data_IF_796196712093
#
_entry.id   IF_796196712093
#
_cell.length_a   1.000
_cell.length_b   1.000
_cell.length_c   1.000
_cell.angle_alpha   90.00
_cell.angle_beta   90.00
_cell.angle_gamma   90.00
#
_symmetry.space_group_name_H-M   'P 1'
#
loop_
_entity.id
_entity.type
_entity.pdbx_description
1 polymer ?
#
# COMPACT_ATOMS: atom_id res chain seq x y z
N UNK A 1 16.29 -37.56 35.65
CA UNK A 1 16.26 -36.20 35.77
C UNK A 1 15.73 -35.90 33.67
N UNK A 2 14.16 -35.94 33.35
CA UNK A 2 13.74 -35.37 32.05
C UNK A 2 14.28 -34.53 31.37
N UNK A 3 15.53 -34.14 31.01
CA UNK A 3 15.05 -32.97 29.79
C UNK A 3 14.01 -32.91 29.04
N UNK A 4 13.16 -32.10 29.15
CA UNK A 4 11.80 -31.78 28.35
C UNK A 4 12.84 -31.27 27.41
N UNK A 5 13.06 -31.59 26.56
CA UNK A 5 13.43 -30.75 25.17
C UNK A 5 12.32 -30.32 24.67
N UNK A 6 12.69 -28.82 25.18
CA UNK A 6 11.55 -27.96 24.46
C UNK A 6 11.80 -27.79 22.71
N UNK A 7 11.43 -28.89 21.92
CA UNK A 7 11.47 -28.64 20.80
C UNK A 7 10.70 -27.29 20.25
N UNK A 8 11.66 -26.31 20.24
CA UNK A 8 11.85 -25.11 19.36
C UNK A 8 10.85 -25.93 18.07
N UNK A 9 9.71 -25.89 17.57
CA UNK A 9 9.36 -25.90 16.48
C UNK A 9 9.86 -25.12 15.78
N UNK A 10 10.51 -25.02 15.03
CA UNK A 10 11.34 -24.35 13.87
C UNK A 10 10.18 -24.12 13.62
N UNK A 11 9.58 -22.74 13.34
CA UNK A 11 8.55 -22.04 12.49
C UNK A 11 8.88 -22.34 11.18
N UNK A 12 8.79 -23.22 10.44
CA UNK A 12 8.98 -22.58 8.70
C UNK A 12 9.05 -21.85 8.36
N UNK A 13 10.12 -21.22 7.54
CA UNK A 13 10.47 -19.94 7.05
C UNK A 13 8.81 -19.27 6.26
N UNK A 14 8.25 -20.40 5.70
CA UNK A 14 6.94 -20.51 5.36
C UNK A 14 5.75 -19.72 6.17
N UNK A 15 4.76 -19.15 5.46
CA UNK A 15 3.31 -19.15 5.78
C UNK A 15 2.76 -20.18 5.93
N UNK A 16 2.12 -20.33 6.82
CA UNK A 16 1.16 -21.35 6.68
C UNK A 16 -0.35 -21.01 6.16
N UNK A 17 -0.86 -21.94 5.25
CA UNK A 17 -2.67 -21.43 4.18
C UNK A 17 -3.09 -20.95 5.45
N UNK A 18 -3.39 -21.36 6.93
CA UNK A 18 -4.61 -20.49 7.66
C UNK A 18 -3.91 -19.45 8.22
N UNK A 19 -2.67 -19.03 8.07
CA UNK A 19 -1.78 -17.84 8.31
C UNK A 19 -2.54 -16.43 6.95
N UNK A 20 -2.17 -17.09 6.01
CA UNK A 20 -2.18 -16.39 4.69
C UNK A 20 -3.50 -15.97 4.37
N UNK A 21 -4.55 -16.86 5.12
CA UNK A 21 -5.89 -16.70 5.04
C UNK A 21 -6.39 -16.13 6.43
N UNK A 22 -6.09 -15.80 7.32
CA UNK A 22 -5.99 -15.30 8.16
C UNK A 22 -5.41 -13.33 7.71
N UNK A 23 -4.63 -13.20 7.33
CA UNK A 23 -4.14 -12.19 6.17
C UNK A 23 -5.08 -11.02 5.81
N UNK A 24 -5.03 -12.38 4.48
CA UNK A 24 -5.79 -11.68 3.66
C UNK A 24 -7.17 -11.18 3.69
N UNK A 25 -8.47 -12.34 4.35
CA UNK A 25 -9.78 -11.82 5.08
C UNK A 25 -8.90 -10.87 6.08
N UNK A 26 -8.42 -10.48 6.62
CA UNK A 26 -8.11 -9.22 7.89
C UNK A 26 -8.29 -7.91 6.80
N UNK A 27 -7.61 -7.95 6.08
CA UNK A 27 -7.38 -6.77 4.84
C UNK A 27 -8.56 -6.36 4.17
N UNK A 28 -9.66 -7.76 4.01
CA UNK A 28 -11.24 -7.13 3.37
C UNK A 28 -10.79 -6.68 2.60
N UNK A 29 -11.71 -5.28 2.15
CA UNK A 29 -11.78 -3.96 1.58
C UNK A 29 -10.40 -3.57 0.73
N UNK A 30 -9.17 -3.68 1.32
CA UNK A 30 -8.11 -3.28 0.50
C UNK A 30 -7.59 -3.89 0.28
N UNK A 31 -7.84 -5.32 -0.43
CA UNK A 31 -7.43 -6.86 -1.09
C UNK A 31 -8.54 -6.83 -2.20
N UNK A 32 -9.75 -5.68 -2.32
CA UNK A 32 -11.00 -5.86 -3.04
C UNK A 32 -10.72 -6.21 -4.84
N UNK A 33 -10.99 -6.28 -5.46
CA UNK A 33 -10.75 -6.43 -7.23
C UNK A 33 -11.10 -4.53 -7.51
N UNK A 34 -10.16 -4.67 -8.25
CA UNK A 34 -10.46 -3.12 -8.28
C UNK A 34 -9.50 -2.09 -7.91
N UNK A 35 -8.86 -2.68 -6.14
CA UNK A 35 -7.95 -1.49 -5.57
C UNK A 35 -6.68 -1.71 -6.65
N UNK A 36 -6.46 -2.62 -7.38
CA UNK A 36 -5.04 -2.72 -8.01
C UNK A 36 -3.87 -3.25 -6.70
N UNK A 37 -4.40 -3.53 -5.72
CA UNK A 37 -3.35 -4.08 -4.58
C UNK A 37 -3.03 -5.45 -4.76
N UNK A 38 -1.97 -6.20 -4.46
CA UNK A 38 -1.43 -7.68 -4.66
C UNK A 38 -0.81 -7.56 -3.87
N UNK A 39 -0.56 -9.28 -3.03
CA UNK A 39 -0.10 -9.55 -1.90
C UNK A 39 1.17 -10.72 -2.46
N UNK A 40 2.71 -10.20 -1.82
CA UNK A 40 3.42 -11.23 -1.81
C UNK A 40 4.12 -11.67 -1.00
N UNK A 41 4.79 -12.96 -0.88
CA UNK A 41 5.45 -13.67 0.06
C UNK A 41 6.83 -13.72 -0.02
N UNK A 42 7.95 -13.22 1.26
CA UNK A 42 9.51 -13.61 1.07
C UNK A 42 9.77 -13.97 2.47
N UNK A 43 11.52 -13.87 2.52
CA UNK A 43 11.79 -14.51 3.74
C UNK A 43 12.63 -13.35 4.33
N UNK A 44 12.85 -12.96 5.62
CA UNK A 44 14.30 -12.32 5.74
C UNK A 44 15.60 -13.02 5.48
N UNK A 45 16.68 -12.19 5.80
CA UNK A 45 18.02 -12.91 5.90
C UNK A 45 18.17 -13.77 6.48
N UNK A 46 17.20 -13.99 7.70
CA UNK A 46 17.34 -15.07 8.61
C UNK A 46 16.12 -16.58 8.54
N UNK A 47 15.67 -16.02 7.54
CA UNK A 47 14.70 -16.88 7.45
C UNK A 47 13.23 -16.92 8.27
N UNK A 48 13.17 -15.53 8.16
CA UNK A 48 11.93 -15.45 8.90
C UNK A 48 10.77 -14.90 7.82
N UNK A 49 9.52 -15.56 8.08
CA UNK A 49 8.68 -15.06 6.85
C UNK A 49 7.78 -13.99 6.59
N UNK A 50 7.65 -13.54 5.25
CA UNK A 50 7.36 -12.27 5.36
C UNK A 50 6.35 -12.15 4.95
N UNK A 51 5.16 -10.97 4.31
CA UNK A 51 4.17 -10.93 4.26
C UNK A 51 4.20 -9.28 3.14
N UNK A 52 4.39 -9.38 2.15
CA UNK A 52 4.11 -7.93 1.47
C UNK A 52 2.86 -7.12 0.91
N UNK A 53 2.00 -6.22 1.44
CA UNK A 53 1.25 -5.81 0.37
C UNK A 53 1.91 -4.72 -0.24
N UNK A 54 1.51 -4.95 -1.93
CA UNK A 54 2.05 -3.85 -3.09
C UNK A 54 1.11 -2.95 -3.26
N UNK A 55 1.49 -1.89 -3.69
CA UNK A 55 0.61 -1.07 -3.87
C UNK A 55 0.29 -1.08 -5.37
N UNK A 56 -1.17 -0.61 -5.88
CA UNK A 56 -1.25 -0.50 -7.67
C UNK A 56 0.23 0.17 -8.67
N UNK A 57 0.07 -0.75 -9.99
CA UNK A 57 0.85 -0.39 -10.96
C UNK A 57 0.97 1.03 -10.85
N UNK A 58 1.94 1.82 -11.32
CA UNK A 58 3.13 1.13 -12.14
C UNK A 58 4.20 0.89 -11.02
N UNK A 59 4.14 1.43 -9.52
CA UNK A 59 5.14 1.34 -9.02
C UNK A 59 5.34 0.37 -8.40
N UNK A 60 4.11 -0.66 -7.72
CA UNK A 60 4.28 -1.52 -7.05
C UNK A 60 4.80 -1.26 -5.43
N UNK A 61 4.75 -0.15 -5.08
CA UNK A 61 5.74 0.00 -3.61
C UNK A 61 4.26 -0.68 -2.67
N UNK A 62 5.78 -1.29 -1.95
CA UNK A 62 5.14 -1.77 -0.37
C UNK A 62 4.52 -0.68 0.35
N UNK A 63 3.26 -1.00 0.48
CA UNK A 63 2.63 -0.05 1.51
C UNK A 63 2.71 -0.47 3.13
N UNK A 64 2.82 -2.34 2.92
CA UNK A 64 2.85 -2.70 4.45
C UNK A 64 3.45 -3.97 4.13
N UNK A 65 4.54 -4.35 5.56
CA UNK A 65 5.10 -5.48 5.66
C UNK A 65 4.63 -6.14 7.03
N UNK A 66 4.68 -7.24 6.84
CA UNK A 66 3.89 -7.79 8.19
C UNK A 66 5.15 -9.42 8.67
N UNK A 67 5.62 -9.43 9.16
CA UNK A 67 7.14 -10.23 9.71
C UNK A 67 6.81 -11.36 10.93
N UNK A 68 6.82 -12.51 11.07
CA UNK A 68 7.06 -13.34 11.78
C UNK A 68 8.28 -14.03 12.32
N UNK A 69 8.50 -12.93 13.61
CA UNK A 69 9.77 -13.21 14.25
C UNK A 69 9.52 -13.77 15.93
N UNK A 70 10.14 -14.91 15.93
CA UNK A 70 9.91 -15.48 17.40
C UNK A 70 8.69 -15.54 18.14
N UNK A 71 7.70 -16.05 16.87
CA UNK A 71 6.12 -16.06 17.31
C UNK A 71 5.58 -14.96 17.96
N UNK A 72 5.42 -13.79 17.31
CA UNK A 72 5.21 -12.33 17.35
C UNK A 72 5.28 -11.92 15.55
N UNK A 73 4.18 -11.50 15.67
CA UNK A 73 3.78 -10.52 13.94
C UNK A 73 4.04 -9.14 14.34
N UNK A 74 4.40 -8.95 13.56
CA UNK A 74 5.09 -7.47 13.39
C UNK A 74 4.65 -6.89 12.03
N UNK A 75 3.82 -5.53 11.86
CA UNK A 75 3.39 -5.24 11.14
C UNK A 75 4.08 -3.73 11.12
N UNK A 76 4.97 -3.26 9.32
CA UNK A 76 5.80 -2.42 9.01
C UNK A 76 5.14 -1.60 8.30
N UNK A 77 4.96 0.00 7.66
CA UNK A 77 4.83 0.25 6.66
C UNK A 77 6.00 -0.06 5.53
N UNK A 78 5.51 0.86 4.54
CA UNK A 78 6.61 0.63 3.58
C UNK A 78 8.05 1.44 3.58
N UNK A 79 8.10 2.58 4.40
CA UNK A 79 9.46 2.94 5.58
C UNK A 79 10.31 2.23 6.25
N UNK A 80 9.43 0.76 6.45
CA UNK A 80 9.86 0.16 7.50
C UNK A 80 9.99 0.74 8.91
N UNK A 81 9.09 1.25 9.23
CA UNK A 81 8.28 1.95 10.34
C UNK A 81 7.60 1.08 11.34
N UNK A 82 7.76 0.41 12.22
CA UNK A 82 6.89 0.02 13.12
C UNK A 82 5.46 0.37 13.54
N UNK A 83 4.34 -0.17 12.69
CA UNK A 83 2.96 0.03 13.44
C UNK A 83 2.07 -0.18 14.22
N UNK A 84 2.64 -1.86 14.53
CA UNK A 84 2.03 -2.79 15.07
C UNK A 84 2.81 -4.39 15.71
N UNK A 85 2.81 -4.52 16.93
CA UNK A 85 3.43 -5.94 16.94
C UNK A 85 2.68 -6.44 18.00
N UNK A 86 2.27 -8.10 17.33
CA UNK A 86 1.10 -8.92 18.89
C UNK A 86 1.66 -10.36 18.19
N UNK A 87 1.16 -11.09 19.03
CA UNK A 87 1.10 -12.57 19.16
C UNK A 87 -0.28 -13.02 18.14
N UNK A 88 -1.28 -12.19 18.18
CA UNK A 88 -2.19 -12.88 17.79
C UNK A 88 -2.05 -12.22 16.10
N UNK A 89 -2.49 -12.68 15.05
CA UNK A 89 -2.58 -12.74 13.56
C UNK A 89 -3.37 -11.71 13.38
N UNK A 90 -4.91 -12.09 13.78
CA UNK A 90 -5.74 -11.79 13.48
C UNK A 90 -5.95 -9.84 14.00
N UNK A 91 -4.95 -9.43 14.56
CA UNK A 91 -5.12 -8.00 15.25
C UNK A 91 -4.21 -7.38 14.76
N UNK A 92 -3.47 -8.20 14.00
CA UNK A 92 -1.93 -7.27 13.80
C UNK A 92 -2.86 -7.49 11.97
N UNK A 93 -3.93 -8.29 11.40
CA UNK A 93 -4.29 -7.96 10.26
C UNK A 93 -5.44 -6.94 10.18
N UNK A 94 -6.01 -6.65 11.45
CA UNK A 94 -6.79 -5.26 11.53
C UNK A 94 -5.96 -4.51 11.52
N UNK A 95 -5.31 -4.15 12.47
CA UNK A 95 -4.20 -2.70 12.49
C UNK A 95 -4.02 -2.69 11.09
N UNK A 96 -3.50 -3.43 10.38
CA UNK A 96 -3.10 -3.36 9.09
C UNK A 96 -4.22 -2.99 8.03
N UNK A 97 -5.26 -3.42 7.72
CA UNK A 97 -6.67 -3.13 7.38
C UNK A 97 -6.70 -1.44 7.52
N UNK A 98 -6.08 -0.99 9.17
CA UNK A 98 -7.24 0.58 9.43
C UNK A 98 -5.03 1.26 8.99
N UNK A 99 -4.63 0.68 8.78
CA UNK A 99 -3.21 1.46 8.22
C UNK A 99 -2.88 1.36 6.60
N UNK A 100 -3.72 0.93 6.04
CA UNK A 100 -3.60 1.10 4.54
C UNK A 100 -4.01 2.11 3.74
N UNK A 101 -3.09 2.95 2.91
CA UNK A 101 -3.93 4.50 3.00
C UNK A 101 -5.18 4.12 2.06
N UNK A 102 -6.33 4.54 2.37
CA UNK A 102 -7.38 5.20 2.20
C UNK A 102 -7.92 5.79 0.46
N UNK A 103 -6.62 5.98 0.03
CA UNK A 103 -6.98 6.45 -1.19
C UNK A 103 -7.66 5.75 -1.97
N UNK A 104 -8.84 6.18 -2.61
CA UNK A 104 -10.01 5.26 -3.51
C UNK A 104 -8.96 5.24 -4.49
N UNK A 105 -9.42 3.93 -5.06
CA UNK A 105 -8.66 3.63 -6.53
C UNK A 105 -9.22 4.33 -7.55
N UNK A 106 -10.22 5.23 -7.33
CA UNK A 106 -11.18 6.45 -7.92
C UNK A 106 -10.08 6.91 -8.17
N UNK A 107 -9.59 8.05 -6.56
CA UNK A 107 -8.69 8.66 -6.82
C UNK A 107 -7.38 8.80 -7.38
N UNK A 108 -7.14 8.07 -7.01
CA UNK A 108 -5.63 7.44 -7.66
C UNK A 108 -5.19 7.52 -9.36
N UNK A 109 -6.98 7.02 -9.73
CA UNK A 109 -7.21 6.96 -11.28
C UNK A 109 -7.60 7.93 -12.02
N UNK A 110 -8.15 9.23 -11.16
CA UNK A 110 -8.62 10.46 -11.49
C UNK A 110 -7.24 11.31 -11.38
N UNK A 111 -6.16 11.22 -10.93
CA UNK A 111 -4.75 11.75 -10.97
C UNK A 111 -4.45 11.17 -11.61
N UNK A 112 -4.44 10.16 -12.07
CA UNK A 112 -3.57 9.88 -12.96
C UNK A 112 -4.52 10.09 -14.96
N UNK A 113 -5.52 10.26 -14.52
CA UNK A 113 -5.84 10.43 -15.84
C UNK A 113 -5.94 12.26 -15.78
N UNK A 114 -5.81 12.94 -14.51
CA UNK A 114 -5.92 14.72 -15.11
C UNK A 114 -3.83 14.53 -15.38
N UNK A 115 -3.31 14.04 -14.61
CA UNK A 115 -2.10 14.41 -15.26
C UNK A 115 -1.34 13.80 -17.12
N UNK A 116 -2.44 12.39 -17.47
CA UNK A 116 -2.29 12.53 -18.78
C UNK A 116 -2.97 13.31 -19.82
N UNK A 117 -4.25 13.82 -19.26
CA UNK A 117 -4.95 14.84 -20.09
C UNK A 117 -3.73 16.52 -20.04
N UNK A 118 -3.47 16.53 -18.62
CA UNK A 118 -2.85 17.83 -18.85
C UNK A 118 -1.47 17.81 -19.48
N UNK A 119 -0.85 16.25 -19.73
CA UNK A 119 0.59 16.70 -20.75
C UNK A 119 0.70 16.49 -22.16
N UNK A 120 -0.78 15.69 -22.71
CA UNK A 120 -1.39 15.71 -23.59
C UNK A 120 -1.63 16.88 -24.06
N UNK A 121 -2.49 17.96 -23.12
CA UNK A 121 -3.02 19.00 -23.26
C UNK A 121 -1.62 20.13 -23.53
N UNK A 122 -0.83 20.27 -22.81
CA UNK A 122 0.48 20.97 -23.09
C UNK A 122 1.15 20.77 -24.22
N UNK A 123 1.52 19.38 -24.66
CA UNK A 123 2.13 18.76 -26.00
C UNK A 123 1.42 19.52 -27.36
N UNK A 124 0.06 19.64 -27.66
CA UNK A 124 -0.87 19.73 -28.25
C UNK A 124 -1.20 21.19 -28.41
N UNK A 125 -1.15 21.64 -27.26
CA UNK A 125 -1.94 23.42 -27.43
C UNK A 125 -0.54 24.33 -26.87
N UNK A 126 0.72 24.18 -26.75
CA UNK A 126 1.69 25.19 -26.28
C UNK A 126 2.01 26.38 -27.25
N UNK A 127 1.48 25.85 -28.97
CA UNK A 127 1.69 26.93 -29.55
C UNK A 127 0.48 27.93 -29.57
N UNK A 128 -1.01 27.16 -29.15
CA UNK A 128 -2.21 28.18 -29.22
C UNK A 128 -1.81 29.08 -27.74
N UNK A 129 -1.30 28.91 -26.53
CA UNK A 129 -1.45 29.43 -25.14
C UNK A 129 -0.98 30.58 -25.42
N UNK A 130 0.22 30.82 -26.22
CA UNK A 130 0.61 32.22 -26.37
C UNK A 130 0.25 32.93 -26.51
N UNK A 131 -1.00 32.76 -27.39
CA UNK A 131 -2.04 33.43 -28.18
C UNK A 131 -2.64 34.04 -27.30
N UNK A 132 -3.21 32.94 -26.02
CA UNK A 132 -4.50 32.59 -25.46
C UNK A 132 -3.91 33.34 -23.85
N UNK A 133 -2.47 33.84 -23.68
CA UNK A 133 -1.91 33.83 -22.19
C UNK A 133 -2.68 35.37 -22.08
N UNK A 134 -3.02 36.48 -22.80
CA UNK A 134 -3.54 37.25 -22.57
C UNK A 134 -5.34 37.61 -22.40
N UNK A 135 -5.81 36.51 -22.93
CA UNK A 135 -7.30 36.30 -22.39
C UNK A 135 -7.34 35.10 -21.21
N UNK A 136 -6.32 34.39 -20.53
CA UNK A 136 -6.27 33.73 -19.03
C UNK A 136 -5.94 35.11 -18.24
N UNK A 137 -5.24 36.18 -18.19
CA UNK A 137 -4.82 36.87 -17.27
C UNK A 137 -6.15 37.71 -16.78
N UNK A 138 -6.84 37.95 -18.02
CA UNK A 138 -8.28 38.71 -17.87
C UNK A 138 -9.14 37.66 -17.07
N UNK A 139 -9.29 36.57 -17.54
CA UNK A 139 -10.09 35.43 -16.47
C UNK A 139 -10.11 35.26 -15.08
N UNK A 140 -8.28 35.74 -14.80
CA UNK A 140 -7.91 34.63 -13.35
C UNK A 140 -8.73 36.23 -12.36
N UNK A 141 -8.54 37.19 -12.01
CA UNK A 141 -8.88 38.23 -11.38
C UNK A 141 -10.57 37.90 -10.98
N UNK A 142 -11.76 37.44 -12.55
CA UNK A 142 -12.71 37.21 -11.85
C UNK A 142 -13.31 35.68 -10.85
N UNK A 143 -12.20 35.19 -11.22
CA UNK A 143 -12.16 33.65 -10.59
C UNK A 143 -11.99 34.09 -9.39
N UNK A 144 -10.93 34.76 -8.78
CA UNK A 144 -10.41 34.80 -7.22
C UNK A 144 -11.44 35.98 -6.53
N UNK A 145 -12.35 36.59 -7.67
CA UNK A 145 -13.73 36.97 -6.65
C UNK A 145 -14.98 36.31 -6.30
N UNK A 146 -14.87 34.97 -6.54
CA UNK A 146 -15.31 33.64 -6.41
C UNK A 146 -14.85 32.62 -5.19
N UNK A 147 -13.81 33.03 -4.98
CA UNK A 147 -13.16 32.24 -3.74
C UNK A 147 -13.78 32.72 -2.36
#
# INVERSE_FOLDING_TARGET
MSVVAFERKQDSGEWSEKELKTLVAGLGAAMAPGTGREWETGMTEKGDAQFYLLGPLPDRACELCVSRISGRYILEDGSGRLLFEHRNLELVALHAKAAVPSTSWLMVRAITLYCAVRNTFHEKFEPLLVEGEELFVQFVPQLAAFA
#
